data_IF_530073911847
#
_entry.id   IF_530073911847
#
_cell.length_a   1.000
_cell.length_b   1.000
_cell.length_c   1.000
_cell.angle_alpha   90.00
_cell.angle_beta   90.00
_cell.angle_gamma   90.00
#
_symmetry.space_group_name_H-M   'P 1'
#
loop_
_entity.id
_entity.type
_entity.pdbx_description
1 polymer ?
#
# COMPACT_ATOMS: atom_id res chain seq x y z
N UNK A 1 -6.33 11.32 27.50
CA UNK A 1 -6.47 9.89 27.11
C UNK A 1 -7.83 9.11 27.36
N UNK A 2 -8.09 8.97 25.84
CA UNK A 2 -9.88 8.69 25.79
C UNK A 2 -9.73 7.00 26.39
N UNK A 3 -10.69 6.70 27.46
CA UNK A 3 -11.05 5.65 28.09
C UNK A 3 -10.67 4.26 27.27
N UNK A 4 -11.54 4.58 26.57
CA UNK A 4 -11.86 3.51 25.55
C UNK A 4 -10.62 2.41 25.03
N UNK A 5 -9.40 3.65 24.58
CA UNK A 5 -7.90 3.12 24.61
C UNK A 5 -7.24 2.27 25.87
N UNK A 6 -7.96 2.39 26.07
CA UNK A 6 -7.02 1.05 27.73
C UNK A 6 -8.19 0.02 27.99
N UNK A 7 -9.70 -0.15 27.44
CA UNK A 7 -10.89 -0.95 27.61
C UNK A 7 -9.66 -2.24 27.60
N UNK A 8 -10.60 -3.71 27.90
CA UNK A 8 -10.24 -4.76 27.54
C UNK A 8 -11.08 -5.06 25.87
N UNK A 9 -12.02 -4.73 25.19
CA UNK A 9 -12.42 -4.91 24.60
C UNK A 9 -12.16 -4.25 23.11
N UNK A 10 -11.46 -2.47 23.54
CA UNK A 10 -10.24 -2.20 22.61
C UNK A 10 -9.16 -2.98 22.37
N UNK A 11 -8.29 -3.66 23.24
CA UNK A 11 -7.31 -4.31 23.44
C UNK A 11 -7.77 -5.38 22.67
N UNK A 12 -8.54 -6.38 22.36
CA UNK A 12 -9.24 -7.31 21.78
C UNK A 12 -8.91 -7.17 20.47
N UNK A 13 -8.90 -6.00 19.62
CA UNK A 13 -9.25 -5.88 18.31
C UNK A 13 -7.52 -5.71 17.98
N UNK A 14 -7.78 -6.41 16.42
CA UNK A 14 -6.57 -6.68 16.20
C UNK A 14 -5.83 -5.01 16.13
N UNK A 15 -4.43 -4.90 16.42
CA UNK A 15 -3.74 -3.77 16.60
C UNK A 15 -3.79 -2.93 14.90
N UNK A 16 -3.82 -3.59 13.60
CA UNK A 16 -3.69 -3.24 12.69
C UNK A 16 -5.56 -2.05 12.00
N UNK A 17 -6.04 -3.28 12.77
CA UNK A 17 -7.57 -2.50 12.88
C UNK A 17 -7.38 -0.86 13.35
N UNK A 18 -7.33 -1.20 14.73
CA UNK A 18 -7.24 -0.41 15.78
C UNK A 18 -6.45 0.94 15.33
N UNK A 19 -5.45 0.97 14.35
CA UNK A 19 -4.59 2.09 13.91
C UNK A 19 -5.64 2.64 13.15
N UNK A 20 -6.45 2.11 12.04
CA UNK A 20 -7.05 2.58 11.15
C UNK A 20 -8.86 3.16 11.82
N UNK A 21 -9.30 2.48 13.08
CA UNK A 21 -10.46 3.11 13.78
C UNK A 21 -9.76 3.82 14.62
N UNK A 22 -9.21 3.86 15.25
CA UNK A 22 -8.27 5.21 15.98
C UNK A 22 -8.68 6.74 15.33
N UNK A 23 -7.67 6.71 14.08
CA UNK A 23 -7.66 7.86 13.09
C UNK A 23 -9.42 8.40 12.61
N UNK A 24 -10.30 7.40 12.66
CA UNK A 24 -11.42 8.36 12.93
C UNK A 24 -12.04 8.47 14.21
N UNK A 25 -12.05 7.92 14.90
CA UNK A 25 -12.67 8.24 16.45
C UNK A 25 -11.79 9.59 16.73
N UNK A 26 -11.05 9.99 16.45
CA UNK A 26 -9.84 11.13 16.57
C UNK A 26 -10.20 12.28 15.74
N UNK A 27 -11.35 11.81 15.15
CA UNK A 27 -11.46 12.89 13.52
C UNK A 27 -10.31 13.51 12.83
N UNK A 28 -9.28 12.56 12.54
CA UNK A 28 -8.48 12.44 11.81
C UNK A 28 -8.45 11.97 9.85
N UNK A 29 -9.15 10.99 10.28
CA UNK A 29 -9.46 10.40 8.80
C UNK A 29 -11.13 10.75 9.10
N UNK A 30 -11.85 11.12 8.25
CA UNK A 30 -13.05 10.73 7.42
C UNK A 30 -13.73 9.53 7.89
N UNK A 31 -13.45 8.33 7.64
CA UNK A 31 -14.00 7.03 7.70
C UNK A 31 -12.97 6.11 6.97
N UNK A 32 -13.13 5.02 7.53
CA UNK A 32 -12.26 3.28 7.27
C UNK A 32 -12.94 2.50 6.70
N UNK A 33 -12.02 1.63 6.13
CA UNK A 33 -12.98 0.85 5.63
C UNK A 33 -12.36 -1.11 6.52
N UNK A 34 -13.17 -1.34 7.27
CA UNK A 34 -12.24 -1.97 8.55
C UNK A 34 -13.24 -3.81 8.18
N UNK A 35 -12.12 -4.55 8.11
CA UNK A 35 -12.72 -6.28 7.75
C UNK A 35 -12.17 -7.42 8.80
N UNK A 36 -12.71 -8.20 9.29
CA UNK A 36 -12.21 -8.35 10.51
C UNK A 36 -13.32 -9.36 11.27
N UNK A 37 -13.23 -9.82 13.01
CA UNK A 37 -14.34 -10.03 13.63
C UNK A 37 -15.23 -8.79 14.12
N UNK A 38 -16.13 -8.74 14.31
CA UNK A 38 -17.02 -7.73 14.54
C UNK A 38 -17.89 -7.54 15.88
N UNK A 39 -17.28 -8.74 16.86
CA UNK A 39 -17.76 -8.46 18.36
C UNK A 39 -17.36 -7.55 19.04
N UNK A 40 -16.18 -7.38 19.06
CA UNK A 40 -15.62 -6.20 20.16
C UNK A 40 -16.05 -5.00 19.22
N UNK A 41 -15.90 -5.12 17.47
CA UNK A 41 -15.91 -3.93 17.33
C UNK A 41 -17.13 -3.15 16.81
N UNK A 42 -18.32 -3.50 16.72
CA UNK A 42 -19.43 -3.35 17.03
C UNK A 42 -20.06 -2.28 18.45
N UNK A 43 -19.27 -2.90 19.52
CA UNK A 43 -19.48 -2.38 20.82
C UNK A 43 -19.01 -1.06 20.96
N UNK A 44 -17.63 -0.99 20.62
CA UNK A 44 -16.58 0.20 20.31
C UNK A 44 -17.42 1.14 19.44
N UNK A 45 -17.71 0.69 18.14
CA UNK A 45 -18.61 1.71 17.41
C UNK A 45 -20.07 2.01 18.27
N UNK A 46 -20.80 1.45 19.01
CA UNK A 46 -21.67 1.94 19.90
C UNK A 46 -21.32 2.74 20.70
N UNK A 47 -20.16 3.01 21.48
CA UNK A 47 -19.37 3.62 22.62
C UNK A 47 -18.81 4.65 21.89
N UNK A 48 -18.94 4.77 20.40
CA UNK A 48 -17.58 6.20 19.83
C UNK A 48 -18.36 7.36 19.03
N UNK A 49 -19.62 7.21 19.47
CA UNK A 49 -20.37 8.13 18.11
C UNK A 49 -20.51 7.56 16.99
N UNK A 50 -19.95 6.91 16.63
CA UNK A 50 -19.74 6.62 14.94
C UNK A 50 -20.55 5.31 15.01
N UNK A 51 -21.27 5.38 13.27
CA UNK A 51 -22.08 4.49 12.84
C UNK A 51 -20.87 3.50 11.66
N UNK A 52 -21.99 2.65 11.78
CA UNK A 52 -21.16 1.22 10.65
C UNK A 52 -21.81 1.15 9.93
N UNK A 53 -21.80 0.73 8.26
CA UNK A 53 -22.70 -0.05 7.27
C UNK A 53 -21.52 -1.15 6.59
N UNK A 54 -22.17 -2.34 6.68
CA UNK A 54 -21.84 -3.66 5.99
C UNK A 54 -21.94 -3.98 4.23
N UNK A 55 -20.75 -4.27 3.66
CA UNK A 55 -20.95 -4.41 2.50
C UNK A 55 -20.73 -6.29 2.71
N UNK A 56 -22.08 -7.02 2.88
CA UNK A 56 -21.74 -8.24 2.26
C UNK A 56 -22.50 -8.63 1.03
N UNK A 57 -21.17 -8.99 0.01
CA UNK A 57 -21.56 -9.89 -1.25
C UNK A 57 -21.87 -11.30 -0.73
N UNK A 58 -22.76 -11.74 -1.22
CA UNK A 58 -23.00 -13.38 -0.54
C UNK A 58 -22.18 -14.19 -1.05
N UNK A 59 -20.72 -13.39 -1.44
CA UNK A 59 -19.85 -14.42 -1.38
C UNK A 59 -18.23 -14.33 -0.64
N UNK A 60 -19.30 -13.18 0.19
CA UNK A 60 -17.26 -12.81 0.94
C UNK A 60 -17.59 -13.58 2.13
N UNK A 61 -16.36 -13.92 2.63
CA UNK A 61 -16.28 -14.80 3.76
C UNK A 61 -15.65 -13.77 5.09
N UNK A 62 -15.48 -12.74 4.74
CA UNK A 62 -15.01 -11.16 5.55
C UNK A 62 -15.83 -10.48 5.28
N UNK A 63 -16.77 -10.26 6.30
CA UNK A 63 -17.52 -8.66 5.97
C UNK A 63 -16.61 -7.59 6.32
N UNK A 64 -16.94 -6.78 5.21
CA UNK A 64 -16.09 -5.54 4.99
C UNK A 64 -17.25 -4.04 5.65
N UNK A 65 -17.10 -3.41 6.35
CA UNK A 65 -17.91 -2.34 6.55
C UNK A 65 -17.00 -0.80 6.26
N UNK A 66 -17.99 0.22 6.50
CA UNK A 66 -17.72 1.32 5.99
C UNK A 66 -18.22 2.14 7.40
N UNK A 67 -16.91 2.45 8.27
CA UNK A 67 -17.22 3.57 9.17
C UNK A 67 -16.92 4.65 9.77
N UNK A 68 -17.62 5.46 9.69
CA UNK A 68 -17.62 7.04 9.63
C UNK A 68 -18.87 7.56 11.03
N UNK A 69 -18.37 8.78 11.12
CA UNK A 69 -19.75 9.45 11.92
C UNK A 69 -20.79 9.65 10.88
N UNK A 70 -21.89 9.38 11.61
CA UNK A 70 -23.53 9.22 10.70
C UNK A 70 -23.20 10.40 9.73
N UNK A 71 -23.25 11.50 9.33
CA UNK A 71 -23.09 12.60 8.39
C UNK A 71 -22.22 12.36 7.36
N UNK A 72 -21.06 11.49 7.67
CA UNK A 72 -19.76 11.51 6.62
C UNK A 72 -20.37 9.99 5.63
N UNK A 73 -20.58 9.30 6.91
CA UNK A 73 -21.71 7.96 5.80
C UNK A 73 -22.86 8.57 5.16
N UNK A 74 -23.38 8.74 5.39
CA UNK A 74 -24.35 9.56 4.61
C UNK A 74 -24.29 10.18 3.30
N UNK A 75 -23.01 11.05 3.59
CA UNK A 75 -22.31 11.75 2.00
C UNK A 75 -21.40 10.94 1.56
N UNK A 76 -20.82 10.02 2.16
CA UNK A 76 -20.25 8.85 1.16
C UNK A 76 -21.31 7.96 0.55
N UNK A 77 -22.50 7.73 1.10
CA UNK A 77 -23.87 6.87 -0.03
C UNK A 77 -23.88 7.43 -0.57
N UNK A 78 -24.28 8.89 -0.29
CA UNK A 78 -25.36 9.92 -1.39
C UNK A 78 -24.35 10.15 -2.32
N UNK A 79 -22.68 10.51 -2.68
CA UNK A 79 -22.09 9.82 -3.55
C UNK A 79 -21.93 8.60 -4.04
N UNK A 80 -22.01 7.24 -3.17
CA UNK A 80 -22.38 6.35 -4.44
C UNK A 80 -23.57 6.16 -4.79
N UNK A 81 -24.38 6.12 -4.60
CA UNK A 81 -25.77 6.13 -4.69
C UNK A 81 -26.22 7.08 -6.39
N UNK A 82 -25.69 7.82 -6.97
CA UNK A 82 -25.45 8.47 -7.92
C UNK A 82 -25.74 7.78 -8.99
N UNK A 83 -26.43 7.53 -9.79
CA UNK A 83 -26.75 6.72 -11.07
C UNK A 83 -25.15 6.33 -11.67
N UNK A 84 -24.81 4.93 -11.29
CA UNK A 84 -23.44 4.28 -12.12
C UNK A 84 -23.51 4.82 -13.40
N UNK A 85 -24.21 4.87 -14.38
CA UNK A 85 -24.29 5.30 -15.80
C UNK A 85 -23.63 6.38 -16.34
N UNK A 86 -23.36 7.18 -14.66
CA UNK A 86 -22.47 8.78 -15.09
C UNK A 86 -21.28 8.82 -14.30
N UNK A 87 -20.93 7.42 -13.42
CA UNK A 87 -19.46 7.48 -12.86
C UNK A 87 -18.66 6.60 -13.61
N UNK A 88 -17.40 6.97 -13.81
CA UNK A 88 -16.31 6.15 -14.21
C UNK A 88 -15.16 5.84 -13.20
N UNK A 89 -14.69 4.28 -13.42
CA UNK A 89 -14.00 4.12 -12.35
C UNK A 89 -13.12 5.07 -11.91
N UNK A 90 -12.65 5.56 -12.28
CA UNK A 90 -11.86 7.30 -11.34
C UNK A 90 -12.57 7.63 -10.67
N UNK A 91 -14.06 8.38 -11.09
CA UNK A 91 -14.89 8.97 -9.98
C UNK A 91 -15.12 8.21 -8.85
N UNK A 92 -14.83 6.42 -8.74
CA UNK A 92 -15.35 5.77 -7.62
C UNK A 92 -13.99 5.68 -6.66
N UNK A 93 -12.94 6.04 -7.16
CA UNK A 93 -11.27 5.81 -6.60
C UNK A 93 -11.56 7.30 -5.87
N UNK A 94 -12.33 8.28 -6.24
CA UNK A 94 -11.93 9.77 -6.16
C UNK A 94 -12.74 9.82 -4.48
N UNK A 95 -13.54 9.04 -4.95
CA UNK A 95 -14.72 9.18 -3.43
C UNK A 95 -14.24 8.22 -2.25
N UNK A 96 -13.60 7.39 -2.56
CA UNK A 96 -13.57 6.29 -1.67
C UNK A 96 -11.83 7.25 -1.13
N UNK A 97 -11.00 7.56 -1.70
CA UNK A 97 -9.49 8.04 -1.03
C UNK A 97 -10.38 9.65 -0.39
N UNK A 98 -11.10 10.11 -0.90
CA UNK A 98 -11.94 11.26 -0.16
C UNK A 98 -11.97 10.62 0.80
N UNK A 99 -13.27 9.90 1.50
CA UNK A 99 -13.50 9.03 2.35
C UNK A 99 -12.42 8.52 3.46
N UNK A 100 -11.35 8.39 2.20
CA UNK A 100 -10.25 7.29 3.68
C UNK A 100 -9.62 9.23 4.14
N UNK A 101 -9.81 10.15 3.85
CA UNK A 101 -8.85 11.31 4.13
C UNK A 101 -7.69 11.35 3.24
N UNK A 102 -7.55 10.78 1.70
CA UNK A 102 -5.77 10.84 1.40
C UNK A 102 -6.01 12.73 0.95
N UNK A 103 -4.85 12.90 0.48
CA UNK A 103 -4.96 14.52 -0.01
C UNK A 103 -5.10 14.29 -1.57
N UNK A 104 -5.93 15.67 -1.87
CA UNK A 104 -6.24 15.50 -3.03
C UNK A 104 -5.18 14.97 -4.50
N UNK A 105 -3.99 15.86 -4.28
CA UNK A 105 -3.42 15.45 -5.20
C UNK A 105 -3.05 13.59 -5.77
N UNK A 106 -3.10 13.14 -4.44
CA UNK A 106 -2.68 11.89 -3.88
C UNK A 106 -4.02 10.83 -4.95
N UNK A 107 -5.50 11.69 -4.33
CA UNK A 107 -6.41 11.08 -5.11
C UNK A 107 -6.67 11.50 -6.74
N UNK A 108 -6.12 12.20 -7.48
CA UNK A 108 -5.98 12.74 -8.64
C UNK A 108 -5.11 11.32 -9.45
N UNK A 109 -3.81 11.68 -8.60
CA UNK A 109 -2.67 10.49 -8.90
C UNK A 109 -3.67 9.09 -9.59
N UNK A 110 -3.88 8.64 -8.38
CA UNK A 110 -5.03 7.40 -8.45
C UNK A 110 -5.81 7.35 -9.71
N UNK A 111 -6.86 8.38 -9.61
CA UNK A 111 -7.73 8.56 -10.78
C UNK A 111 -6.82 8.73 -12.21
N UNK A 112 -5.33 9.41 -12.48
CA UNK A 112 -4.84 8.99 -13.72
C UNK A 112 -4.18 7.65 -14.22
N UNK A 113 -4.33 7.15 -13.21
CA UNK A 113 -3.45 5.94 -13.47
C UNK A 113 -4.74 5.00 -13.44
N UNK A 114 -4.26 4.03 -14.65
CA UNK A 114 -5.19 2.93 -15.32
C UNK A 114 -5.08 1.66 -13.98
N UNK A 115 -5.17 2.00 -12.76
CA UNK A 115 -4.44 1.26 -11.66
C UNK A 115 -5.74 0.07 -11.32
N UNK A 116 -6.65 -0.12 -12.68
CA UNK A 116 -7.38 -1.66 -12.73
C UNK A 116 -6.44 -2.92 -12.64
N UNK A 117 -6.40 -3.17 -11.34
CA UNK A 117 -5.36 -4.61 -11.36
C UNK A 117 -6.51 -5.26 -9.95
N UNK A 118 -7.33 -6.62 -10.28
CA UNK A 118 -7.85 -6.91 -9.34
C UNK A 118 -7.13 -7.55 -8.39
N UNK A 119 -7.66 -7.88 -7.17
CA UNK A 119 -7.11 -8.87 -5.87
C UNK A 119 -6.01 -9.66 -6.56
N UNK A 120 -4.94 -9.93 -6.63
CA UNK A 120 -3.78 -10.86 -6.52
C UNK A 120 -3.08 -10.72 -8.06
N UNK A 121 -3.16 -9.75 -8.77
CA UNK A 121 -2.43 -9.55 -9.89
C UNK A 121 -0.78 -9.33 -9.28
N UNK A 122 0.34 -10.70 -10.00
CA UNK A 122 1.72 -10.82 -9.61
C UNK A 122 2.33 -9.26 -9.94
N UNK A 123 2.96 -8.44 -9.21
CA UNK A 123 3.86 -7.78 -9.85
C UNK A 123 4.69 -7.00 -11.03
N UNK A 124 3.63 -6.01 -11.34
CA UNK A 124 4.76 -5.08 -12.33
C UNK A 124 4.26 -3.37 -11.62
N UNK A 125 4.42 -3.33 -9.99
CA UNK A 125 3.94 -1.80 -9.53
C UNK A 125 5.41 -1.13 -9.95
N UNK A 126 5.79 -1.45 -10.87
CA UNK A 126 7.04 0.08 -11.35
C UNK A 126 6.46 0.99 -12.20
N UNK A 127 5.11 1.38 -11.97
CA UNK A 127 4.55 2.43 -12.46
C UNK A 127 4.05 3.71 -11.85
N UNK A 128 3.83 3.44 -10.95
CA UNK A 128 3.87 4.33 -9.69
C UNK A 128 4.92 5.71 -8.87
N UNK A 129 4.40 6.44 -9.64
CA UNK A 129 5.93 7.75 -9.24
C UNK A 129 6.60 7.49 -7.80
N UNK A 130 5.76 7.84 -6.91
CA UNK A 130 6.18 7.34 -5.65
C UNK A 130 7.15 6.05 -5.48
N UNK A 131 6.59 4.92 -5.79
CA UNK A 131 7.19 3.55 -5.46
C UNK A 131 8.61 3.55 -6.33
N UNK A 132 8.70 4.36 -7.37
CA UNK A 132 10.20 4.53 -8.40
C UNK A 132 10.58 5.60 -7.11
N UNK A 133 10.47 6.08 -7.19
CA UNK A 133 11.13 7.26 -6.32
C UNK A 133 11.51 6.78 -4.99
N UNK A 134 10.83 6.27 -4.18
CA UNK A 134 10.96 5.28 -2.96
C UNK A 134 12.07 4.66 -2.97
N UNK A 135 11.98 3.29 -3.99
CA UNK A 135 13.65 2.60 -4.55
C UNK A 135 14.50 3.15 -5.01
N UNK A 136 14.47 4.88 -5.98
CA UNK A 136 15.47 5.57 -5.79
C UNK A 136 16.35 6.19 -4.53
N UNK A 137 15.45 6.64 -3.59
CA UNK A 137 15.56 6.64 -2.56
C UNK A 137 16.44 6.25 -1.66
N UNK A 138 15.63 4.80 -1.29
CA UNK A 138 16.46 3.72 -0.79
C UNK A 138 17.99 3.26 -1.43
N UNK A 139 18.07 3.57 -2.89
CA UNK A 139 19.26 2.92 -3.45
C UNK A 139 20.15 3.75 -3.27
N UNK A 140 20.17 5.05 -3.52
CA UNK A 140 20.77 6.52 -2.69
C UNK A 140 21.30 6.57 -1.64
N UNK A 141 20.12 6.60 -1.02
CA UNK A 141 20.12 6.80 0.71
C UNK A 141 20.29 5.98 2.00
N UNK A 142 19.85 4.52 0.97
CA UNK A 142 19.59 3.47 2.26
C UNK A 142 18.61 3.63 2.80
N UNK A 143 17.66 4.70 2.61
CA UNK A 143 16.43 4.65 3.43
C UNK A 143 15.53 5.70 2.87
N UNK A 144 14.36 5.93 3.24
CA UNK A 144 13.15 7.25 3.05
C UNK A 144 12.23 7.57 4.45
N UNK A 145 11.84 8.80 4.12
CA UNK A 145 10.96 9.55 5.33
C UNK A 145 10.41 8.12 6.08
N UNK A 146 10.81 7.84 7.77
CA UNK A 146 9.64 7.04 8.37
C UNK A 146 8.60 7.43 8.31
N UNK A 147 8.07 8.68 8.12
CA UNK A 147 6.48 9.19 7.85
C UNK A 147 5.79 8.16 7.33
N UNK A 148 5.90 7.49 6.08
CA UNK A 148 5.17 6.88 5.06
C UNK A 148 5.07 5.15 6.00
N UNK A 149 5.85 5.35 6.78
CA UNK A 149 5.13 3.68 7.71
C UNK A 149 4.12 4.13 8.55
N UNK A 150 3.37 5.06 9.17
CA UNK A 150 2.13 5.10 9.84
C UNK A 150 1.54 5.24 8.06
N UNK A 151 1.66 4.57 6.66
CA UNK A 151 0.34 4.09 5.97
C UNK A 151 -0.75 3.42 6.15
N UNK A 152 -1.56 3.59 5.82
CA UNK A 152 -3.20 2.47 5.60
C UNK A 152 -2.35 1.85 4.42
N UNK A 153 -2.43 0.43 4.25
CA UNK A 153 -2.37 -0.48 3.08
C UNK A 153 -3.11 0.28 1.90
N UNK A 154 -3.66 0.54 1.89
CA UNK A 154 -4.77 1.25 0.77
C UNK A 154 -4.16 2.82 -0.11
N UNK A 155 -3.22 3.01 1.15
CA UNK A 155 -2.72 4.67 0.97
C UNK A 155 -0.92 4.44 0.42
N UNK A 156 -1.23 5.21 -0.97
CA UNK A 156 0.10 5.46 -1.72
C UNK A 156 0.18 6.84 -2.47
N UNK A 157 1.12 7.83 -1.73
CA UNK A 157 1.52 9.24 -1.98
C UNK A 157 1.51 9.05 -3.61
N UNK A 158 1.10 10.40 -3.80
CA UNK A 158 1.81 10.58 -5.33
C UNK A 158 2.93 10.46 -5.45
N UNK A 159 3.61 10.99 -4.61
CA UNK A 159 5.47 10.87 -4.70
C UNK A 159 5.82 11.02 -3.29
N UNK A 160 7.01 10.57 -3.18
CA UNK A 160 8.09 9.96 -2.11
C UNK A 160 7.93 11.72 -1.89
N UNK A 161 8.34 12.66 -1.86
CA UNK A 161 8.35 14.03 -1.76
C UNK A 161 6.83 14.39 -1.78
N UNK A 162 5.52 14.28 -1.68
CA UNK A 162 4.23 14.50 -1.56
C UNK A 162 4.07 15.68 -0.28
N UNK A 163 4.52 16.55 -0.18
CA UNK A 163 4.21 17.54 0.96
C UNK A 163 2.96 17.56 1.87
N UNK A 164 1.75 17.42 0.94
CA UNK A 164 0.57 17.45 1.37
C UNK A 164 0.28 15.62 2.16
N UNK A 165 0.89 14.36 1.39
CA UNK A 165 0.43 13.39 1.93
C UNK A 165 2.03 13.17 3.36
N UNK A 166 2.55 13.57 3.29
CA UNK A 166 3.89 14.15 4.42
C UNK A 166 3.20 14.65 5.51
N UNK A 167 2.41 15.54 5.41
CA UNK A 167 1.47 16.47 6.97
C UNK A 167 0.55 15.87 7.20
N UNK A 168 -0.02 14.88 5.99
CA UNK A 168 -1.60 14.14 6.91
C UNK A 168 -1.04 12.90 7.48
N UNK A 169 0.27 12.40 6.81
CA UNK A 169 0.94 11.33 7.83
C UNK A 169 1.43 11.67 8.96
N UNK A 170 2.45 12.70 9.35
CA UNK A 170 2.11 12.86 10.08
C UNK A 170 1.49 13.25 11.76
N UNK A 171 0.17 13.54 11.08
CA UNK A 171 -0.47 13.81 11.48
C UNK A 171 -1.37 12.70 12.72
N UNK A 172 -1.68 11.22 11.26
CA UNK A 172 -1.77 10.46 11.63
C UNK A 172 -0.76 9.71 12.64
N UNK A 173 0.35 9.93 12.30
CA UNK A 173 1.40 9.16 13.47
C UNK A 173 1.52 9.54 14.67
N UNK A 174 1.10 11.37 14.76
CA UNK A 174 1.04 11.97 15.70
C UNK A 174 -0.10 11.01 16.80
N UNK A 175 -1.29 10.81 16.07
CA UNK A 175 -2.62 10.54 16.86
C UNK A 175 -2.53 9.13 16.96
N UNK A 176 -1.60 8.22 16.64
CA UNK A 176 -1.60 6.89 16.75
C UNK A 176 -0.29 6.86 17.91
N UNK A 177 0.67 7.39 17.32
CA UNK A 177 1.78 7.33 18.89
C UNK A 177 0.81 7.97 20.37
N UNK A 178 0.06 9.14 20.17
CA UNK A 178 0.02 9.33 21.44
C UNK A 178 -1.15 8.76 22.06
N UNK A 179 -2.08 7.77 21.30
CA UNK A 179 -3.10 7.15 21.69
C UNK A 179 -3.12 5.73 22.02
N UNK A 180 -2.54 5.21 20.95
CA UNK A 180 -1.99 3.92 20.74
C UNK A 180 -1.10 3.23 20.08
N UNK A 181 0.21 3.30 21.25
CA UNK A 181 1.27 3.42 20.61
C UNK A 181 1.27 1.85 20.28
N UNK A 182 0.90 0.89 20.53
CA UNK A 182 0.35 -0.47 20.18
C UNK A 182 0.13 -1.01 18.78
N UNK A 183 -0.61 0.01 18.46
CA UNK A 183 -1.54 0.07 17.08
C UNK A 183 -0.57 0.82 16.23
N UNK A 184 0.18 1.67 16.37
CA UNK A 184 1.20 2.19 15.73
C UNK A 184 2.78 1.36 15.45
N UNK A 185 3.13 0.51 16.34
CA UNK A 185 3.86 0.01 16.24
C UNK A 185 3.71 -1.19 15.10
N UNK A 186 2.24 -1.95 15.49
CA UNK A 186 1.86 -3.03 14.82
C UNK A 186 1.91 -2.01 12.83
N UNK A 187 1.45 -1.01 12.76
CA UNK A 187 0.84 -0.83 11.26
C UNK A 187 2.34 -0.48 10.61
N UNK A 188 3.08 -0.24 11.47
CA UNK A 188 5.04 0.38 11.12
C UNK A 188 5.48 -1.02 10.63
N UNK A 189 5.38 -2.16 11.42
CA UNK A 189 5.77 -3.60 10.95
C UNK A 189 5.08 -4.21 9.94
N UNK A 190 3.82 -3.80 9.78
CA UNK A 190 2.52 -4.34 9.18
C UNK A 190 3.67 -3.61 7.13
N UNK A 191 3.48 -2.77 7.27
CA UNK A 191 4.56 -2.29 6.23
C UNK A 191 5.65 -2.33 5.96
N UNK A 192 6.47 -2.88 6.71
CA UNK A 192 7.90 -3.43 6.47
C UNK A 192 7.70 -5.03 5.95
N UNK A 193 7.22 -5.58 6.19
CA UNK A 193 6.74 -6.77 5.78
C UNK A 193 6.18 -6.82 4.54
N UNK A 194 5.35 -5.50 4.06
CA UNK A 194 4.86 -5.49 2.51
C UNK A 194 5.68 -5.29 2.02
N UNK A 195 7.30 -4.19 2.34
CA UNK A 195 8.39 -3.82 1.69
C UNK A 195 9.76 -4.10 2.72
N UNK A 196 9.99 -5.20 2.24
CA UNK A 196 11.48 -5.95 3.18
C UNK A 196 12.74 -5.21 2.25
N UNK A 197 12.25 -4.38 0.89
CA UNK A 197 13.53 -3.48 0.64
C UNK A 197 13.50 -2.05 1.88
N UNK A 198 12.93 -2.15 2.72
CA UNK A 198 13.45 -0.98 4.12
C UNK A 198 13.73 -1.64 4.89
N UNK A 199 14.13 -2.92 5.27
CA UNK A 199 15.07 -3.58 5.95
C UNK A 199 16.34 -4.01 5.21
N UNK A 200 16.24 -3.57 4.11
CA UNK A 200 17.11 -4.21 3.02
C UNK A 200 18.23 -2.82 2.73
N UNK A 201 19.04 -3.36 4.47
CA UNK A 201 20.11 -2.07 4.09
C UNK A 201 21.14 -2.05 2.70
N UNK A 202 21.29 -0.46 2.50
CA UNK A 202 22.34 -0.22 1.22
C UNK A 202 23.40 -1.75 0.76
N UNK A 203 23.54 -2.55 2.02
CA UNK A 203 23.93 -3.70 1.69
C UNK A 203 23.29 -4.75 0.86
N UNK A 204 22.14 -5.01 0.79
CA UNK A 204 21.42 -6.04 0.18
C UNK A 204 21.03 -5.46 -1.12
N UNK A 205 20.74 -3.96 -1.46
CA UNK A 205 20.56 -3.45 -2.22
C UNK A 205 21.96 -3.45 -3.46
N UNK A 206 23.51 -3.74 -2.89
CA UNK A 206 24.70 -3.77 -3.41
C UNK A 206 24.95 -4.97 -3.98
N UNK A 207 24.03 -5.85 -2.73
CA UNK A 207 24.46 -7.14 -3.26
C UNK A 207 23.30 -7.78 -4.30
N UNK A 208 22.24 -7.13 -4.49
CA UNK A 208 21.03 -7.30 -5.52
C UNK A 208 21.90 -6.61 -6.87
N UNK A 209 21.99 -5.60 -6.91
CA UNK A 209 22.87 -5.07 -7.48
C UNK A 209 23.81 -5.82 -8.48
N UNK A 210 25.21 -5.80 -7.42
CA UNK A 210 26.04 -7.01 -7.76
C UNK A 210 25.33 -8.66 -8.48
N UNK A 211 24.92 -8.75 -8.33
CA UNK A 211 24.32 -9.97 -8.88
C UNK A 211 23.76 -9.53 -10.06
N UNK A 212 22.83 -8.93 -10.44
CA UNK A 212 22.22 -8.20 -11.88
C UNK A 212 23.51 -8.43 -12.42
N UNK A 213 24.45 -7.70 -11.96
CA UNK A 213 25.30 -7.58 -12.78
C UNK A 213 26.11 -8.71 -13.12
N UNK A 214 25.89 -9.48 -12.40
CA UNK A 214 27.23 -10.60 -12.72
C UNK A 214 26.69 -11.39 -13.64
N UNK A 215 24.91 -11.37 -12.93
CA UNK A 215 23.92 -12.42 -14.24
C UNK A 215 24.13 -11.78 -15.90
N UNK A 216 24.19 -10.13 -15.52
CA UNK A 216 24.32 -9.98 -17.54
C UNK A 216 25.69 -9.96 -18.13
N UNK A 217 26.73 -10.41 -16.96
CA UNK A 217 27.96 -10.39 -17.19
C UNK A 217 28.23 -11.84 -17.75
N UNK A 218 27.54 -12.63 -17.01
CA UNK A 218 27.33 -14.27 -17.73
C UNK A 218 26.70 -14.76 -18.71
N UNK A 219 25.16 -14.11 -18.92
CA UNK A 219 24.63 -13.93 -20.07
C UNK A 219 25.22 -13.44 -21.14
N UNK A 220 26.06 -12.47 -21.25
CA UNK A 220 27.01 -11.90 -22.53
C UNK A 220 28.18 -13.17 -22.26
N UNK A 221 28.74 -13.65 -21.40
CA UNK A 221 29.87 -14.21 -22.04
C UNK A 221 29.55 -15.66 -22.53
N UNK A 222 28.32 -16.39 -21.93
CA UNK A 222 28.06 -17.47 -22.39
C UNK A 222 27.53 -16.93 -23.96
N UNK A 223 26.42 -15.86 -24.43
CA UNK A 223 26.18 -15.79 -25.35
C UNK A 223 27.95 -15.59 -26.49
N UNK A 224 28.96 -14.86 -26.07
CA UNK A 224 29.73 -15.04 -26.85
C UNK A 224 30.50 -16.28 -27.19
N UNK A 225 30.81 -17.25 -26.11
CA UNK A 225 31.35 -18.36 -26.26
C UNK A 225 30.76 -19.31 -27.49
N UNK A 226 28.91 -19.76 -27.06
CA UNK A 226 28.29 -20.06 -27.94
C UNK A 226 28.43 -19.49 -29.10
N UNK A 227 28.71 -18.10 -29.79
CA UNK A 227 28.60 -17.76 -30.90
C UNK A 227 29.99 -18.43 -31.54
N UNK A 228 31.73 -18.21 -30.62
CA UNK A 228 32.82 -18.69 -30.96
C UNK A 228 33.12 -20.30 -31.41
N UNK A 229 32.16 -20.75 -30.53
CA UNK A 229 31.48 -22.16 -30.48
C UNK A 229 31.30 -22.63 -31.88
N UNK A 230 29.75 -22.31 -32.24
CA UNK A 230 29.47 -21.89 -33.35
C UNK A 230 30.25 -21.81 -34.57
N UNK A 231 31.14 -20.95 -34.56
CA UNK A 231 32.01 -20.59 -35.67
C UNK A 231 32.85 -21.11 -35.69
N UNK A 232 33.37 -21.98 -35.22
CA UNK A 232 34.40 -23.28 -34.86
C UNK A 232 33.91 -24.57 -35.42
N UNK A 233 32.84 -25.23 -34.67
CA UNK A 233 32.15 -25.97 -35.69
C UNK A 233 31.25 -26.03 -37.35
N UNK A 234 31.08 -24.51 -37.77
CA UNK A 234 30.75 -24.19 -38.85
C UNK A 234 32.32 -24.20 -39.65
N UNK A 235 33.64 -24.15 -39.01
CA UNK A 235 34.73 -23.68 -39.91
C UNK A 235 34.86 -25.29 -39.65
N UNK A 236 35.00 -26.14 -38.76
CA UNK A 236 35.26 -28.02 -38.53
C UNK A 236 33.80 -28.53 -40.37
N UNK A 237 33.24 -28.08 -40.10
CA UNK A 237 32.07 -28.72 -40.64
C UNK A 237 32.48 -28.40 -42.21
N UNK A 238 32.46 -27.06 -42.65
CA UNK A 238 33.50 -27.14 -44.01
C UNK A 238 34.97 -27.13 -44.37
N UNK A 239 35.38 -27.56 -43.29
CA UNK A 239 36.92 -28.49 -43.93
C UNK A 239 36.54 -29.79 -44.09
N UNK A 240 35.45 -30.45 -43.14
CA UNK A 240 35.18 -31.88 -43.18
C UNK A 240 34.52 -32.37 -44.98
N UNK A 241 34.01 -30.90 -45.70
CA UNK A 241 33.01 -30.99 -47.07
C UNK A 241 34.16 -30.96 -47.76
N UNK A 242 35.52 -30.51 -47.62
CA UNK A 242 36.67 -30.49 -48.89
C UNK A 242 37.43 -31.87 -48.79
N UNK A 243 37.49 -32.04 -47.54
CA UNK A 243 37.58 -33.72 -47.66
C UNK A 243 37.23 -34.82 -48.55
#
# INVERSE_FOLDING_TARGET
>A
MNPLYASEDWRSIDPFLRAELLLVIEDVKPGAFIAGDWGPFQRIIRESDLECTSRSSQYDIHLHACVAAPERLREFFRDKLQPLTNKTVADIHRIDGKFLGYPQCCVKEYSHQSMIRPFGAKKSDTKHPFRRELGAMIAEHGSYPAVFDYRPPAFTPCSAHCDDAIATLNTWKDALERNDPDAARALVEFNWEGEPEREAHKEYWDALTKERELQSTRQWFLGTYNAQFEAQLRKHKKLRAIS
#
